data_IF_379704622061
#
_entry.id   IF_379704622061
#
_cell.length_a   1.000
_cell.length_b   1.000
_cell.length_c   1.000
_cell.angle_alpha   90.00
_cell.angle_beta   90.00
_cell.angle_gamma   90.00
#
_symmetry.space_group_name_H-M   'P 1'
#
loop_
_entity.id
_entity.type
_entity.pdbx_description
1 polymer ?
#
# COMPACT_ATOMS: atom_id res chain seq x y z
N UNK A 1 21.21 -2.05 37.03
CA UNK A 1 20.00 -1.81 35.84
C UNK A 1 20.69 -1.39 34.77
N UNK A 2 20.40 -2.47 34.21
CA UNK A 2 20.65 -2.13 32.25
C UNK A 2 20.02 -1.07 31.36
N UNK A 3 21.04 -0.47 30.98
CA UNK A 3 20.82 0.60 30.05
C UNK A 3 20.66 0.22 29.28
N UNK A 4 19.22 0.54 28.67
CA UNK A 4 18.67 -0.41 27.52
C UNK A 4 18.85 0.56 25.93
N UNK A 5 20.15 0.11 25.25
CA UNK A 5 20.66 0.70 24.18
C UNK A 5 19.54 0.96 23.19
N UNK A 6 19.77 1.68 23.03
CA UNK A 6 19.07 2.43 21.78
C UNK A 6 19.22 1.42 20.80
N UNK A 7 17.35 1.07 20.28
CA UNK A 7 17.13 0.06 19.42
C UNK A 7 17.99 0.74 17.74
N UNK A 8 18.89 0.64 17.53
CA UNK A 8 19.28 0.89 16.02
C UNK A 8 18.45 0.98 15.05
N UNK A 9 17.84 1.97 14.12
CA UNK A 9 16.97 2.35 13.12
C UNK A 9 17.19 0.87 11.91
N UNK A 10 17.01 0.27 11.67
CA UNK A 10 16.74 -0.71 10.84
C UNK A 10 16.82 -0.10 9.15
N UNK A 11 18.10 -0.06 8.75
CA UNK A 11 17.74 0.58 7.37
C UNK A 11 17.13 0.11 6.30
N UNK A 12 15.81 0.27 6.23
CA UNK A 12 14.71 -0.41 5.00
C UNK A 12 15.13 0.27 3.91
N UNK A 13 15.36 -1.05 3.09
CA UNK A 13 15.83 -0.55 1.55
C UNK A 13 14.23 -0.23 1.28
N UNK A 14 14.40 1.37 0.70
CA UNK A 14 12.93 1.70 0.17
C UNK A 14 13.01 1.11 -1.37
N UNK A 15 11.71 1.06 -1.72
CA UNK A 15 11.70 1.01 -4.06
C UNK A 15 11.77 2.65 -4.14
N UNK A 16 12.57 2.52 -5.55
CA UNK A 16 12.62 3.57 -6.48
C UNK A 16 11.74 3.52 -7.63
N UNK A 17 11.17 2.36 -7.66
CA UNK A 17 10.25 2.14 -8.78
C UNK A 17 9.11 3.12 -7.95
N UNK A 18 7.90 3.57 -9.36
CA UNK A 18 6.97 4.04 -9.12
C UNK A 18 6.20 3.02 -8.76
N UNK A 19 5.60 3.03 -7.81
CA UNK A 19 4.08 2.48 -7.91
C UNK A 19 2.65 3.06 -7.44
N UNK A 20 1.45 1.74 -7.62
CA UNK A 20 0.25 2.21 -7.54
C UNK A 20 -0.37 1.01 -6.94
N UNK A 21 -1.08 1.05 -6.01
CA UNK A 21 -1.70 0.49 -4.84
C UNK A 21 -3.05 0.39 -4.87
N UNK A 22 -3.88 -1.09 -4.96
CA UNK A 22 -5.11 -1.31 -5.05
C UNK A 22 -5.47 -2.44 -3.89
N UNK A 23 -6.10 -2.15 -3.15
CA UNK A 23 -6.45 -2.96 -1.90
C UNK A 23 -8.23 -3.18 -1.91
N UNK A 24 -8.93 -4.23 -1.45
CA UNK A 24 -10.24 -4.53 -1.97
C UNK A 24 -10.57 -4.22 -0.15
N UNK A 25 -11.85 -3.09 -0.16
CA UNK A 25 -12.64 -3.05 1.38
C UNK A 25 -12.43 -3.68 2.32
N UNK A 26 -13.04 -5.79 1.37
CA UNK A 26 -14.05 -6.04 1.99
C UNK A 26 -12.57 -7.39 2.49
N UNK A 27 -11.27 -6.43 2.62
CA UNK A 27 -10.25 -7.68 2.76
C UNK A 27 -9.90 -8.09 4.15
N UNK A 28 -9.72 -9.10 4.82
CA UNK A 28 -9.06 -9.12 6.13
C UNK A 28 -8.03 -8.31 6.41
N UNK A 29 -7.14 -8.78 5.10
CA UNK A 29 -5.88 -7.89 5.53
C UNK A 29 -5.47 -6.41 5.61
N UNK A 30 -6.53 -5.39 5.02
CA UNK A 30 -7.07 -4.17 5.26
C UNK A 30 -7.52 -3.70 6.58
N UNK A 31 -8.27 -4.46 7.10
CA UNK A 31 -8.97 -4.60 8.39
C UNK A 31 -7.74 -5.51 9.56
N UNK A 32 -6.45 -5.34 9.23
CA UNK A 32 -5.85 -5.82 10.54
C UNK A 32 -5.17 -4.97 11.39
N UNK A 33 -4.94 -5.10 13.04
CA UNK A 33 -4.83 -3.67 13.30
C UNK A 33 -3.24 -3.69 12.89
N UNK A 34 -3.52 -2.05 13.06
CA UNK A 34 -2.41 -1.04 12.61
C UNK A 34 -2.39 -1.30 11.00
N UNK A 35 -3.20 -1.61 10.26
CA UNK A 35 -3.03 -1.58 8.67
C UNK A 35 -3.63 -0.47 8.16
N UNK A 36 -4.70 0.13 8.73
CA UNK A 36 -5.42 1.18 7.88
C UNK A 36 -4.48 2.50 8.48
N UNK A 37 -3.92 2.23 9.79
CA UNK A 37 -3.10 3.50 9.82
C UNK A 37 -1.79 3.49 8.80
N UNK A 38 -1.34 2.51 9.14
CA UNK A 38 -0.24 2.44 7.79
C UNK A 38 -0.17 2.56 6.60
N UNK A 39 -1.72 2.16 5.81
CA UNK A 39 -1.54 3.06 4.85
C UNK A 39 -2.06 4.00 4.97
N UNK A 40 -2.69 5.09 5.43
CA UNK A 40 -3.38 6.51 5.87
C UNK A 40 -2.66 7.08 6.36
N UNK A 41 -2.93 7.14 7.37
CA UNK A 41 -2.59 8.03 8.52
C UNK A 41 -1.06 8.49 8.69
N UNK A 42 -0.38 7.40 9.19
CA UNK A 42 1.24 7.73 9.59
C UNK A 42 2.19 7.99 8.48
N UNK A 43 1.72 7.57 6.99
CA UNK A 43 2.70 7.71 6.20
C UNK A 43 3.21 6.58 6.28
N UNK A 44 3.30 5.63 6.83
CA UNK A 44 3.88 4.10 7.16
C UNK A 44 4.11 3.55 6.06
N UNK A 45 3.58 3.57 5.23
CA UNK A 45 3.51 2.59 3.77
C UNK A 45 4.13 3.70 2.77
N UNK A 46 3.88 4.63 2.82
CA UNK A 46 4.71 6.21 2.03
C UNK A 46 6.12 6.17 2.36
N UNK A 47 6.00 6.05 3.33
CA UNK A 47 7.76 6.15 4.55
C UNK A 47 8.55 4.94 3.72
N UNK A 48 7.74 3.85 3.80
CA UNK A 48 8.98 2.60 3.50
C UNK A 48 8.66 2.51 1.78
N UNK A 49 7.82 3.20 0.75
CA UNK A 49 7.47 2.97 -0.70
C UNK A 49 7.08 4.54 -1.00
N UNK A 50 8.88 4.97 -1.09
CA UNK A 50 8.76 6.69 -1.23
C UNK A 50 8.09 7.59 -2.56
N UNK A 51 7.70 6.50 -3.56
CA UNK A 51 7.74 6.61 -4.88
C UNK A 51 6.03 6.29 -5.02
N UNK A 52 5.56 5.76 -4.21
CA UNK A 52 4.09 5.80 -3.99
C UNK A 52 3.12 6.54 -4.68
N UNK A 53 2.33 6.49 -5.80
CA UNK A 53 2.21 7.01 -6.51
C UNK A 53 0.29 7.42 -5.71
N UNK A 54 -0.15 6.39 -5.17
CA UNK A 54 -1.67 6.51 -4.84
C UNK A 54 -2.06 4.82 -4.17
N UNK A 55 -2.68 4.64 -3.50
CA UNK A 55 -3.60 3.42 -2.80
C UNK A 55 -4.92 3.89 -3.05
N UNK A 56 -5.15 3.06 -3.65
CA UNK A 56 -6.92 3.06 -4.27
C UNK A 56 -7.20 2.00 -3.29
N UNK A 57 -8.45 1.75 -2.28
CA UNK A 57 -9.31 0.96 -1.58
C UNK A 57 -9.96 0.81 -2.68
N UNK A 58 -10.59 -0.12 -2.88
CA UNK A 58 -11.94 -0.21 -3.55
C UNK A 58 -13.14 -0.77 -2.73
N UNK A 59 -14.00 -0.29 -3.19
CA UNK A 59 -15.56 -0.78 -2.81
C UNK A 59 -16.17 -1.63 -2.86
N UNK A 60 -16.90 -2.95 -2.63
CA UNK A 60 -17.63 -3.80 -2.70
C UNK A 60 -16.74 -5.31 -3.50
N UNK A 61 -15.40 -4.88 -3.13
CA UNK A 61 -14.40 -6.01 -3.22
C UNK A 61 -13.80 -6.26 -2.14
N UNK A 62 -13.33 -8.01 -2.41
CA UNK A 62 -12.50 -8.24 -1.54
C UNK A 62 -10.96 -9.41 -2.20
N UNK A 63 -10.82 -10.66 -2.17
CA UNK A 63 -9.47 -10.95 -2.69
C UNK A 63 -9.08 -11.12 -4.00
N UNK A 64 -9.88 -11.19 -4.75
CA UNK A 64 -9.43 -10.98 -6.39
C UNK A 64 -10.41 -10.04 -7.24
N UNK A 65 -9.70 -8.86 -6.67
CA UNK A 65 -10.21 -7.49 -7.27
C UNK A 65 -9.93 -7.37 -8.72
N UNK A 66 -8.76 -8.05 -9.82
CA UNK A 66 -9.10 -7.95 -10.98
C UNK A 66 -9.79 -9.15 -11.52
N UNK A 67 -10.68 -9.58 -11.25
CA UNK A 67 -11.68 -10.42 -11.42
C UNK A 67 -13.11 -10.02 -11.04
N UNK A 68 -13.65 -9.40 -9.98
CA UNK A 68 -14.58 -8.60 -9.55
C UNK A 68 -14.50 -7.36 -10.21
N UNK A 69 -13.67 -6.59 -10.53
CA UNK A 69 -13.77 -5.55 -11.09
C UNK A 69 -12.65 -5.70 -12.13
N UNK A 70 -12.62 -6.02 -13.23
CA UNK A 70 -11.73 -5.78 -13.99
C UNK A 70 -11.60 -4.86 -15.13
N UNK A 71 -12.73 -4.09 -15.48
CA UNK A 71 -12.61 -3.30 -15.94
C UNK A 71 -11.94 -1.78 -15.64
N UNK A 72 -12.20 -1.71 -14.24
CA UNK A 72 -11.78 -0.79 -12.95
C UNK A 72 -10.26 -0.69 -13.19
N UNK A 73 -9.58 -2.33 -12.75
CA UNK A 73 -8.28 -2.66 -12.88
C UNK A 73 -7.64 -2.46 -14.40
N UNK A 74 -8.21 -2.60 -15.12
CA UNK A 74 -7.44 -2.54 -16.37
C UNK A 74 -7.60 -1.00 -16.61
N UNK A 75 -8.33 -0.12 -16.26
CA UNK A 75 -8.21 1.20 -17.00
C UNK A 75 -7.06 1.79 -16.00
N UNK A 76 -7.03 1.86 -14.37
CA UNK A 76 -5.92 2.03 -13.93
C UNK A 76 -4.89 1.49 -14.14
N UNK A 77 -4.66 0.30 -14.31
CA UNK A 77 -3.26 -0.23 -14.98
C UNK A 77 -2.76 0.76 -16.67
N UNK A 78 -3.68 0.91 -17.48
CA UNK A 78 -3.44 1.47 -18.60
C UNK A 78 -2.98 2.71 -18.19
N UNK A 79 -3.94 3.93 -17.37
CA UNK A 79 -3.85 5.21 -16.93
C UNK A 79 -2.56 5.28 -16.06
N UNK A 80 -1.93 4.43 -15.39
CA UNK A 80 -0.89 4.27 -14.47
C UNK A 80 0.61 4.74 -15.78
N UNK A 81 0.74 2.91 -16.94
CA UNK A 81 1.79 3.04 -17.35
C UNK A 81 2.17 4.50 -18.32
N UNK A 82 0.64 4.89 -18.74
CA UNK A 82 0.41 6.02 -19.98
C UNK A 82 1.42 6.99 -19.71
N UNK A 83 2.07 7.35 -18.28
CA UNK A 83 2.37 8.56 -17.39
C UNK A 83 3.81 8.16 -17.91
N UNK A 84 4.59 7.39 -18.38
CA UNK A 84 6.02 6.80 -18.72
C UNK A 84 6.08 6.79 -19.92
#
# INVERSE_FOLDING_TARGET
MQNMGAVSSMDRSTSESANKVHIGRSRPVYHFPGMKEYIHNDGGFKRDVPSLQEVIVMEGVAHYINQEKPQEINSHIHQFFHKF
#
